data_IF_184209519943
#
_entry.id   IF_184209519943
#
_cell.length_a   1.000
_cell.length_b   1.000
_cell.length_c   1.000
_cell.angle_alpha   90.00
_cell.angle_beta   90.00
_cell.angle_gamma   90.00
#
_symmetry.space_group_name_H-M   'P 1'
#
loop_
_entity.id
_entity.type
_entity.pdbx_description
1 polymer ?
#
# COMPACT_ATOMS: atom_id res chain seq x y z
N UNK A 1 31.97 36.87 -63.36
CA UNK A 1 31.42 35.46 -63.03
C UNK A 1 32.78 34.55 -62.45
N UNK A 2 32.97 34.00 -61.21
CA UNK A 2 32.20 33.45 -60.22
C UNK A 2 32.61 33.33 -59.00
N UNK A 3 31.30 33.58 -58.15
CA UNK A 3 32.37 33.34 -56.52
C UNK A 3 32.22 31.78 -56.12
N UNK A 4 33.32 32.11 -55.89
CA UNK A 4 34.04 31.01 -54.65
C UNK A 4 33.55 30.60 -53.48
N UNK A 5 32.52 30.08 -52.93
CA UNK A 5 31.66 30.15 -51.18
C UNK A 5 32.96 29.48 -50.52
N UNK A 6 33.02 29.83 -49.67
CA UNK A 6 33.47 29.69 -47.79
C UNK A 6 33.00 28.32 -47.75
N UNK A 7 33.15 26.93 -47.48
CA UNK A 7 32.41 26.16 -46.43
C UNK A 7 32.54 26.24 -45.27
N UNK A 8 31.85 26.47 -44.44
CA UNK A 8 32.00 26.19 -43.10
C UNK A 8 32.00 24.74 -42.34
N UNK A 9 32.71 24.53 -41.26
CA UNK A 9 32.14 23.31 -40.65
C UNK A 9 31.32 22.74 -40.43
N UNK A 10 30.60 21.85 -40.88
CA UNK A 10 29.01 21.44 -40.32
C UNK A 10 29.61 20.97 -38.39
N UNK A 11 29.09 21.75 -37.90
CA UNK A 11 28.77 21.18 -36.35
C UNK A 11 27.58 20.01 -36.26
N UNK A 12 27.99 18.73 -36.61
CA UNK A 12 26.59 17.90 -36.16
C UNK A 12 26.44 18.11 -34.28
N UNK A 13 25.05 18.35 -34.89
CA UNK A 13 24.39 18.08 -33.69
C UNK A 13 24.23 17.29 -32.45
N UNK A 14 24.45 17.59 -31.11
CA UNK A 14 24.63 16.01 -30.35
C UNK A 14 22.95 15.65 -30.47
N UNK A 15 22.57 14.09 -31.04
CA UNK A 15 21.78 13.48 -31.10
C UNK A 15 21.45 13.03 -29.17
N UNK A 16 20.50 13.82 -28.58
CA UNK A 16 20.12 13.68 -27.27
C UNK A 16 19.21 12.04 -27.27
N UNK A 17 20.09 11.39 -27.08
CA UNK A 17 19.25 10.20 -26.78
C UNK A 17 18.44 10.40 -25.59
N UNK A 18 17.11 10.39 -25.75
CA UNK A 18 16.01 10.45 -24.59
C UNK A 18 16.17 9.10 -23.87
N UNK A 19 17.07 9.22 -22.83
CA UNK A 19 16.60 8.29 -21.53
C UNK A 19 15.01 7.95 -21.54
N UNK A 20 15.14 6.84 -21.31
CA UNK A 20 13.94 6.02 -21.04
C UNK A 20 13.74 6.95 -19.46
N UNK A 21 12.26 8.42 -19.71
CA UNK A 21 11.81 8.72 -18.56
C UNK A 21 11.47 7.82 -17.74
N UNK A 22 12.05 7.37 -16.93
CA UNK A 22 11.33 6.25 -15.36
C UNK A 22 10.38 7.26 -15.27
N UNK A 23 9.03 6.52 -15.76
CA UNK A 23 7.61 6.78 -15.37
C UNK A 23 7.85 6.87 -13.79
N UNK A 24 7.67 7.64 -13.11
CA UNK A 24 7.65 7.87 -11.55
C UNK A 24 6.14 7.35 -11.25
N UNK A 25 6.47 6.34 -10.81
CA UNK A 25 4.76 4.97 -10.52
C UNK A 25 4.09 6.37 -9.34
N UNK A 26 3.48 6.01 -9.12
CA UNK A 26 2.49 6.25 -7.95
C UNK A 26 3.70 6.36 -6.62
N UNK A 27 3.95 7.48 -5.89
CA UNK A 27 4.75 7.44 -5.13
C UNK A 27 3.73 7.00 -3.66
N UNK A 28 3.36 5.52 -3.94
CA UNK A 28 3.05 5.10 -2.59
C UNK A 28 3.47 5.01 -1.68
N UNK A 29 3.15 5.24 -0.56
CA UNK A 29 3.61 4.87 0.95
C UNK A 29 4.29 3.31 0.93
N UNK A 30 5.44 3.06 1.86
CA UNK A 30 5.62 1.60 1.82
C UNK A 30 5.14 1.12 2.97
N UNK A 31 4.93 2.19 4.46
CA UNK A 31 4.17 1.95 5.51
C UNK A 31 2.39 2.41 5.78
N UNK A 32 1.76 1.23 5.81
CA UNK A 32 0.49 1.73 5.77
C UNK A 32 -0.21 1.13 7.30
N UNK A 33 -1.39 1.55 7.42
CA UNK A 33 -2.45 1.13 8.54
C UNK A 33 -3.28 0.19 8.60
N UNK A 34 -3.69 -0.55 9.07
CA UNK A 34 -4.65 -1.45 9.07
C UNK A 34 -5.83 -1.14 10.42
N UNK A 35 -6.82 -0.67 10.25
CA UNK A 35 -7.67 -0.31 11.57
C UNK A 35 -9.04 -0.54 11.10
N UNK A 36 -9.48 -1.15 12.72
CA UNK A 36 -11.11 -1.76 13.05
C UNK A 36 -10.98 -1.40 13.75
N UNK A 37 -12.75 -1.09 14.11
CA UNK A 37 -13.36 -0.66 15.58
C UNK A 37 -13.67 -2.36 16.32
N UNK A 38 -13.52 -3.48 15.27
CA UNK A 38 -13.59 -4.75 16.05
C UNK A 38 -12.25 -5.19 16.92
N UNK A 39 -12.40 -6.39 17.42
CA UNK A 39 -10.82 -7.03 17.97
C UNK A 39 -10.84 -8.30 16.91
N UNK A 40 -9.36 -7.98 16.36
CA UNK A 40 -9.21 -9.28 15.64
C UNK A 40 -7.32 -9.25 16.19
N UNK A 41 -7.20 -10.61 16.03
CA UNK A 41 -5.64 -11.12 16.20
C UNK A 41 -4.95 -11.32 14.87
N UNK A 42 -3.89 -11.06 14.28
CA UNK A 42 -3.25 -11.70 13.19
C UNK A 42 -3.19 -13.11 12.69
N UNK A 43 -3.05 -14.05 14.25
CA UNK A 43 -3.56 -15.19 13.80
C UNK A 43 -5.33 -15.26 13.35
N UNK A 44 -5.48 -14.38 13.26
CA UNK A 44 -6.66 -15.21 12.66
C UNK A 44 -7.45 -14.55 11.43
N UNK A 45 -6.71 -13.98 11.10
CA UNK A 45 -6.15 -12.97 9.66
C UNK A 45 -5.28 -14.31 8.90
N UNK A 46 -4.43 -14.64 9.17
CA UNK A 46 -3.93 -16.03 8.69
C UNK A 46 -4.39 -17.40 8.71
N UNK A 47 -5.56 -17.80 9.86
CA UNK A 47 -6.54 -18.53 9.87
C UNK A 47 -7.52 -18.20 8.18
N UNK A 48 -7.83 -16.82 8.23
CA UNK A 48 -8.50 -16.86 7.15
C UNK A 48 -8.17 -17.38 5.66
N UNK A 49 -6.61 -16.24 5.65
CA UNK A 49 -5.23 -16.43 4.43
C UNK A 49 -5.46 -17.67 4.04
N UNK A 50 -5.15 -19.09 5.10
CA UNK A 50 -4.26 -19.99 4.24
C UNK A 50 -5.30 -20.89 3.32
N UNK A 51 -6.71 -20.47 3.39
CA UNK A 51 -7.26 -21.16 2.59
C UNK A 51 -7.92 -20.71 1.39
N UNK A 52 -6.61 -19.60 0.86
CA UNK A 52 -7.18 -18.54 -0.19
C UNK A 52 -5.63 -19.03 -0.90
N UNK A 53 -5.89 -17.73 -2.32
CA UNK A 53 -4.66 -17.91 -3.19
C UNK A 53 -3.21 -17.37 -3.06
N UNK A 54 -2.98 -17.09 -1.80
CA UNK A 54 -2.02 -16.64 -1.43
C UNK A 54 -1.14 -17.31 -0.32
N UNK A 55 0.17 -17.43 -0.65
CA UNK A 55 1.46 -18.10 0.33
C UNK A 55 1.74 -17.41 1.34
N UNK A 56 0.79 -17.34 2.66
CA UNK A 56 0.94 -17.04 4.36
C UNK A 56 1.66 -17.56 5.00
N UNK A 57 2.33 -16.67 5.58
CA UNK A 57 3.50 -17.58 6.97
C UNK A 57 3.36 -16.43 8.31
N UNK A 58 2.75 -17.10 9.24
CA UNK A 58 2.92 -16.69 10.34
C UNK A 58 3.83 -16.54 11.70
N UNK A 59 4.31 -15.79 12.08
CA UNK A 59 5.39 -15.68 12.76
C UNK A 59 5.01 -15.61 14.37
N UNK A 60 4.42 -16.31 15.47
CA UNK A 60 4.12 -16.60 16.51
C UNK A 60 5.11 -15.30 17.54
N UNK A 61 6.92 -15.96 17.21
CA UNK A 61 6.95 -15.38 18.55
C UNK A 61 7.36 -13.51 18.04
N UNK A 62 7.19 -13.23 16.92
CA UNK A 62 7.42 -11.75 16.63
C UNK A 62 5.54 -11.44 16.63
N UNK A 63 4.92 -11.78 16.21
CA UNK A 63 3.57 -11.49 16.09
C UNK A 63 3.60 -10.84 14.42
N UNK A 64 3.93 -11.21 13.88
CA UNK A 64 4.26 -10.83 12.24
C UNK A 64 3.60 -12.61 11.79
N UNK A 65 2.38 -11.29 10.43
CA UNK A 65 1.60 -12.02 9.60
C UNK A 65 2.66 -11.67 7.90
N UNK A 66 3.41 -12.69 7.50
CA UNK A 66 3.84 -12.40 6.20
C UNK A 66 2.71 -12.83 4.75
N UNK A 67 2.58 -11.70 4.29
CA UNK A 67 1.94 -12.62 3.02
C UNK A 67 3.06 -12.06 1.25
N UNK A 68 3.49 -13.52 1.32
CA UNK A 68 4.35 -13.39 -0.51
C UNK A 68 3.53 -12.54 -1.44
N UNK A 69 4.02 -12.22 -1.95
CA UNK A 69 3.70 -12.30 -3.42
C UNK A 69 4.12 -12.60 -4.25
N UNK A 70 4.01 -13.09 -5.72
CA UNK A 70 4.81 -13.82 -6.81
C UNK A 70 5.26 -13.04 -7.41
N UNK A 71 6.58 -13.46 -7.58
CA UNK A 71 7.88 -12.77 -8.45
C UNK A 71 7.80 -11.13 -7.89
N UNK A 72 7.66 -11.17 -6.61
CA UNK A 72 7.76 -9.49 -6.27
C UNK A 72 7.79 -9.90 -4.42
N UNK A 73 7.96 -8.93 -3.61
CA UNK A 73 8.34 -8.57 -2.42
C UNK A 73 6.77 -9.11 -1.36
N UNK A 74 6.95 -9.18 -0.31
CA UNK A 74 5.76 -9.37 0.44
C UNK A 74 4.98 -7.70 1.28
N UNK A 75 3.18 -8.62 1.71
CA UNK A 75 2.85 -7.35 2.65
C UNK A 75 2.98 -8.10 4.31
N UNK A 76 3.62 -7.56 5.11
CA UNK A 76 4.05 -7.81 6.59
C UNK A 76 2.98 -6.80 7.26
N UNK A 77 2.84 -7.65 8.62
CA UNK A 77 1.61 -6.82 9.10
C UNK A 77 2.08 -7.56 10.92
N UNK A 78 2.42 -6.19 11.58
CA UNK A 78 2.62 -6.16 12.82
C UNK A 78 1.52 -5.61 13.74
N UNK A 79 1.13 -6.34 14.79
CA UNK A 79 0.26 -6.01 15.80
C UNK A 79 1.11 -4.75 16.86
N UNK A 80 -0.26 -3.81 16.50
CA UNK A 80 0.50 -2.31 17.38
C UNK A 80 -0.32 -2.38 18.48
N UNK A 81 -0.79 -3.53 18.97
CA UNK A 81 -1.64 -3.44 20.24
C UNK A 81 -2.77 -2.40 20.43
N UNK A 82 -3.34 -1.92 19.53
CA UNK A 82 -4.93 -0.93 19.58
C UNK A 82 -3.93 0.51 19.81
N UNK A 83 -2.11 0.89 19.50
CA UNK A 83 -1.53 1.60 19.96
C UNK A 83 -0.72 2.51 19.04
N UNK A 84 -0.92 3.96 18.64
CA UNK A 84 -0.21 4.19 17.32
C UNK A 84 1.19 4.65 17.94
N UNK A 85 1.46 4.45 20.03
CA UNK A 85 2.78 5.01 20.30
C UNK A 85 2.70 6.56 21.23
N UNK A 86 1.90 7.55 20.39
CA UNK A 86 1.12 9.09 21.14
C UNK A 86 0.14 9.20 21.39
N UNK A 87 -0.22 9.82 22.56
CA UNK A 87 -1.27 9.99 23.58
C UNK A 87 -2.27 10.78 22.41
N UNK A 88 -1.88 11.76 21.56
CA UNK A 88 -2.75 12.23 20.70
C UNK A 88 -3.52 10.99 19.48
N UNK A 89 -2.58 10.56 18.71
CA UNK A 89 -3.07 9.51 17.81
C UNK A 89 -3.67 8.15 18.46
N UNK A 90 -3.95 8.11 20.10
CA UNK A 90 -4.31 6.76 20.72
C UNK A 90 -5.63 7.59 21.04
N UNK A 91 -5.54 8.75 21.51
CA UNK A 91 -7.03 9.81 21.77
C UNK A 91 -8.07 9.78 20.68
N UNK A 92 -7.18 9.95 19.00
CA UNK A 92 -7.97 9.79 18.02
C UNK A 92 -8.66 8.27 17.84
N UNK A 93 -8.12 7.37 17.96
CA UNK A 93 -8.39 5.73 17.62
C UNK A 93 -9.55 6.11 18.34
N UNK A 94 -9.41 6.01 19.87
CA UNK A 94 -10.73 5.90 20.77
C UNK A 94 -11.46 6.58 20.16
N UNK A 95 -11.45 7.68 19.73
CA UNK A 95 -12.95 8.83 19.42
C UNK A 95 -13.15 8.09 17.94
N UNK A 96 -12.69 7.29 17.06
CA UNK A 96 -13.46 6.61 15.94
C UNK A 96 -13.80 5.03 16.61
N UNK A 97 -13.41 4.58 17.92
CA UNK A 97 -14.06 3.15 18.07
C UNK A 97 -12.78 2.59 17.44
N UNK A 98 -11.43 2.75 17.53
CA UNK A 98 -10.82 1.88 16.88
C UNK A 98 -10.51 0.66 17.94
N UNK A 99 -10.19 -0.27 17.81
CA UNK A 99 -9.25 -1.10 18.86
C UNK A 99 -8.64 -2.44 18.56
N UNK A 100 -8.50 -2.28 17.09
CA UNK A 100 -7.42 -2.75 16.47
C UNK A 100 -6.62 -2.18 15.40
N UNK A 101 -5.42 -2.32 15.99
CA UNK A 101 -4.17 -1.51 14.78
C UNK A 101 -3.40 -2.84 14.09
N UNK A 102 -3.17 -2.85 13.10
CA UNK A 102 -1.68 -3.46 12.43
C UNK A 102 -0.91 -2.07 11.56
N UNK A 103 0.47 -2.23 12.01
CA UNK A 103 1.37 -1.79 11.03
C UNK A 103 1.57 -2.98 9.62
N UNK A 104 1.55 -2.10 8.74
CA UNK A 104 1.62 -2.80 7.03
C UNK A 104 2.56 -2.29 6.50
N UNK A 105 3.50 -3.03 6.35
CA UNK A 105 4.70 -2.77 5.14
C UNK A 105 4.60 -3.65 3.95
N UNK A 106 4.96 -2.45 2.77
CA UNK A 106 4.57 -3.17 1.48
C UNK A 106 6.18 -2.56 0.94
N UNK A 107 6.55 -3.71 -0.46
CA UNK A 107 7.37 -2.89 -1.39
C UNK A 107 6.32 -1.91 -2.19
N UNK A 108 7.15 -0.34 -2.11
CA UNK A 108 6.20 0.27 -2.99
C UNK A 108 5.89 0.30 -4.68
N UNK A 109 7.36 -0.26 -5.01
CA UNK A 109 7.15 -0.87 -6.58
C UNK A 109 5.89 -2.33 -6.56
N UNK A 110 5.88 -2.85 -5.92
CA UNK A 110 4.69 -4.16 -5.54
C UNK A 110 3.23 -3.62 -5.29
N UNK A 111 2.97 -2.37 -5.41
CA UNK A 111 1.69 -1.84 -4.53
C UNK A 111 0.62 -2.49 -5.58
N UNK A 112 0.07 -2.80 -6.58
CA UNK A 112 -0.62 -3.17 -7.25
C UNK A 112 -0.89 -4.69 -7.29
N UNK A 113 0.13 -5.51 -6.39
CA UNK A 113 0.28 -6.39 -5.82
C UNK A 113 -0.24 -6.73 -4.73
N UNK A 114 0.03 -6.37 -3.39
CA UNK A 114 0.05 -5.74 -2.43
C UNK A 114 -1.23 -5.33 -1.94
N UNK A 115 -1.65 -4.45 -2.91
CA UNK A 115 -3.18 -3.97 -2.48
C UNK A 115 -4.21 -4.62 -2.91
N UNK A 116 -4.15 -5.75 -3.56
CA UNK A 116 -4.98 -7.33 -3.82
C UNK A 116 -4.84 -8.20 -2.70
N UNK A 117 -3.98 -8.07 -1.92
CA UNK A 117 -4.21 -8.50 -0.75
C UNK A 117 -4.44 -8.24 0.39
N UNK A 118 -4.32 -6.44 0.52
CA UNK A 118 -5.51 -5.74 1.28
C UNK A 118 -6.84 -5.78 0.97
N UNK A 119 -6.90 -5.66 -0.33
CA UNK A 119 -8.44 -5.77 -1.25
C UNK A 119 -9.61 -6.58 -0.62
N UNK A 120 -8.30 -8.36 -0.75
CA UNK A 120 -9.03 -9.80 0.00
C UNK A 120 -9.29 -9.39 1.63
N UNK A 121 -8.15 -9.10 2.31
CA UNK A 121 -8.23 -8.19 3.75
C UNK A 121 -9.69 -8.60 4.06
N UNK A 122 -9.68 -7.09 3.40
CA UNK A 122 -11.20 -6.18 3.93
C UNK A 122 -12.22 -6.99 3.00
N UNK A 123 -12.16 -7.94 2.29
CA UNK A 123 -13.08 -8.28 2.08
C UNK A 123 -13.86 -10.01 2.95
N UNK A 124 -13.08 -10.46 3.68
CA UNK A 124 -12.72 -11.22 4.60
C UNK A 124 -13.24 -10.60 6.35
N UNK A 125 -12.42 -9.90 6.06
CA UNK A 125 -12.86 -8.86 7.57
C UNK A 125 -13.01 -7.48 7.33
N UNK A 126 -13.86 -6.52 8.19
CA UNK A 126 -14.19 -5.36 8.13
C UNK A 126 -12.99 -4.59 8.69
N UNK A 127 -13.25 -3.29 8.90
CA UNK A 127 -12.18 -2.19 9.09
C UNK A 127 -11.72 -2.11 7.34
N UNK A 128 -10.35 -0.97 7.36
CA UNK A 128 -9.55 -0.37 5.91
C UNK A 128 -8.35 -0.32 6.70
N UNK A 129 -7.79 0.20 5.15
CA UNK A 129 -5.84 0.70 5.26
C UNK A 129 -6.20 2.00 5.21
N UNK A 130 -5.41 2.43 5.72
CA UNK A 130 -4.52 3.94 5.21
C UNK A 130 -3.05 4.00 4.95
N UNK A 131 -2.74 4.82 4.45
CA UNK A 131 -0.96 5.47 4.88
C UNK A 131 -0.76 5.86 5.68
N UNK A 132 0.19 5.22 6.45
CA UNK A 132 1.02 5.74 7.77
C UNK A 132 1.65 7.05 7.68
N UNK A 133 0.74 8.02 7.79
CA UNK A 133 1.08 9.53 7.15
C UNK A 133 0.35 10.39 8.51
N UNK A 134 0.65 11.78 7.73
CA UNK A 134 0.01 12.93 8.58
C UNK A 134 -1.42 12.77 8.27
N UNK A 135 -2.00 12.25 7.01
CA UNK A 135 -3.33 12.77 6.52
C UNK A 135 -3.99 11.08 6.54
N UNK A 136 -3.44 10.54 6.69
CA UNK A 136 -4.02 9.02 6.07
C UNK A 136 -4.32 8.76 5.49
N UNK A 137 -3.58 8.93 4.12
CA UNK A 137 -4.26 8.72 2.71
C UNK A 137 -2.53 8.36 1.72
N UNK A 138 -3.03 7.72 0.79
CA UNK A 138 -4.50 7.59 0.69
C UNK A 138 -5.11 6.07 1.26
N UNK A 139 -6.48 5.65 1.17
CA UNK A 139 -6.96 4.11 1.74
C UNK A 139 -7.63 3.43 0.85
N UNK A 140 -7.52 1.79 1.35
CA UNK A 140 -8.28 0.91 1.05
C UNK A 140 -9.93 0.92 1.95
N UNK A 141 -10.79 1.44 0.93
CA UNK A 141 -12.18 1.83 1.99
C UNK A 141 -12.66 0.13 2.64
N UNK A 142 -13.35 0.05 3.82
CA UNK A 142 -13.53 -1.24 4.26
C UNK A 142 -15.08 -1.13 3.05
N UNK A 143 -15.56 -2.35 2.90
CA UNK A 143 -16.41 -3.32 2.12
C UNK A 143 -17.64 -2.12 2.28
N UNK A 144 -18.04 -1.43 1.07
CA UNK A 144 -18.49 -0.38 1.39
C UNK A 144 -20.31 -0.93 2.21
N UNK A 145 -21.08 -0.74 2.48
CA UNK A 145 -22.35 -1.06 2.98
C UNK A 145 -23.01 -0.96 2.14
N UNK A 146 -23.35 -1.85 1.01
CA UNK A 146 -24.18 -1.37 0.08
C UNK A 146 -25.16 -0.36 0.32
N UNK A 147 -25.22 1.11 -0.14
CA UNK A 147 -26.05 1.34 0.36
C UNK A 147 -27.35 1.92 -0.87
N UNK A 148 -27.64 0.78 -0.77
CA UNK A 148 -29.45 0.65 -1.51
C UNK A 148 -29.88 2.03 -1.60
N UNK A 149 -29.53 2.57 -2.40
CA UNK A 149 -29.79 4.10 -3.16
C UNK A 149 -31.19 3.63 -4.03
N UNK A 150 -32.37 3.08 -2.96
CA UNK A 150 -33.59 3.67 -3.18
C UNK A 150 -33.90 4.53 -3.70
N UNK A 151 -33.74 5.08 -4.94
CA UNK A 151 -34.54 6.63 -5.31
C UNK A 151 -35.91 6.26 -5.00
N UNK A 152 -36.48 7.72 -4.32
CA UNK A 152 -38.00 7.73 -4.13
C UNK A 152 -38.08 9.29 -4.51
#
# INVERSE_FOLDING_TARGET
MIKGKKKKPQQKKPSVKKAPVKKQGPKVPAEWLYLFEGEIKLRQIYELLKDSPWNVEYWEEAEVLEVELPEAGSVDFEDLEGTLGDEESDAWLQEQQIHTVFAVTIRPDDYELAKKVMEHIVSLVDGYFCADNENLQPRIPAKEAEQTTVES
#
